data_IF_644076509925
#
_entry.id   IF_644076509925
#
_cell.length_a   1.000
_cell.length_b   1.000
_cell.length_c   1.000
_cell.angle_alpha   90.00
_cell.angle_beta   90.00
_cell.angle_gamma   90.00
#
_symmetry.space_group_name_H-M   'P 1'
#
loop_
_entity.id
_entity.type
_entity.pdbx_description
1 polymer ?
#
# COMPACT_ATOMS: atom_id res chain seq x y z
N UNK A 1 -7.84 -4.19 19.31
CA UNK A 1 -7.82 -3.97 17.50
C UNK A 1 -6.55 -2.95 17.48
N UNK A 2 -5.72 -3.46 16.75
CA UNK A 2 -4.46 -3.46 16.27
C UNK A 2 -4.68 -2.23 15.37
N UNK A 3 -3.24 -0.97 14.91
CA UNK A 3 -3.11 -0.53 13.52
C UNK A 3 -4.01 -1.31 12.37
N UNK A 4 -3.24 -2.52 12.05
CA UNK A 4 -2.90 -3.13 11.09
C UNK A 4 -4.83 -4.05 11.13
N UNK A 5 -5.23 -4.20 12.20
CA UNK A 5 -6.54 -4.31 12.02
C UNK A 5 -7.40 -3.64 11.40
N UNK A 6 -7.14 -2.02 12.07
CA UNK A 6 -8.40 -0.78 11.41
C UNK A 6 -8.05 -0.72 10.02
N UNK A 7 -6.66 -0.70 9.63
CA UNK A 7 -6.41 -0.69 7.98
C UNK A 7 -6.66 -1.94 7.50
N UNK A 8 -6.73 -3.15 7.89
CA UNK A 8 -7.15 -3.96 6.99
C UNK A 8 -8.57 -4.13 6.69
N UNK A 9 -9.61 -3.67 7.97
CA UNK A 9 -11.14 -3.61 7.83
C UNK A 9 -11.22 -2.41 6.83
N UNK A 10 -10.54 -1.60 6.76
CA UNK A 10 -10.56 -0.07 6.13
C UNK A 10 -10.65 -0.46 4.39
N UNK A 11 -9.31 -1.09 4.07
CA UNK A 11 -9.45 -1.29 2.88
C UNK A 11 -10.37 -2.63 2.29
N UNK A 12 -10.19 -3.51 2.96
CA UNK A 12 -11.36 -4.45 2.54
C UNK A 12 -12.74 -3.82 2.41
N UNK A 13 -13.18 -2.85 3.09
CA UNK A 13 -14.77 -2.12 3.07
C UNK A 13 -14.66 -1.30 2.02
N UNK A 14 -13.26 -0.48 1.53
CA UNK A 14 -13.10 0.07 0.46
C UNK A 14 -13.34 -0.59 -0.94
N UNK A 15 -12.68 -1.89 -0.77
CA UNK A 15 -12.93 -3.01 -2.20
C UNK A 15 -14.13 -3.26 -1.78
N UNK A 16 -14.86 -3.33 -1.08
CA UNK A 16 -16.23 -3.97 -1.07
C UNK A 16 -17.28 -3.85 -2.66
N UNK A 17 -17.06 -2.36 -3.02
CA UNK A 17 -17.48 -2.57 -4.76
C UNK A 17 -16.86 -3.41 -5.66
N UNK A 18 -17.26 -4.34 -6.29
CA UNK A 18 -16.80 -5.29 -6.61
C UNK A 18 -16.69 -4.91 -8.39
N UNK A 19 -17.21 -3.82 -8.67
CA UNK A 19 -17.23 -3.18 -10.31
C UNK A 19 -15.99 -2.51 -10.74
N UNK A 20 -15.64 -2.67 -12.12
CA UNK A 20 -14.34 -1.89 -12.49
C UNK A 20 -14.52 -0.81 -12.25
N UNK A 21 -15.65 0.03 -12.19
CA UNK A 21 -15.70 1.42 -12.22
C UNK A 21 -15.38 1.87 -10.43
N UNK A 22 -15.72 0.68 -9.80
CA UNK A 22 -15.56 0.90 -7.82
C UNK A 22 -13.64 0.43 -8.11
N UNK A 23 -13.49 -0.47 -8.94
CA UNK A 23 -12.15 -0.26 -8.82
C UNK A 23 -11.09 0.89 -9.43
N UNK A 24 -11.40 0.98 -10.25
CA UNK A 24 -11.09 2.43 -10.29
C UNK A 24 -11.15 3.56 -9.85
N UNK A 25 -12.50 4.01 -9.49
CA UNK A 25 -12.73 5.20 -7.97
C UNK A 25 -11.54 4.83 -6.74
N UNK A 26 -11.39 3.79 -6.18
CA UNK A 26 -10.43 3.06 -5.53
C UNK A 26 -9.07 3.65 -5.45
N UNK A 27 -8.43 3.17 -6.65
CA UNK A 27 -7.19 3.42 -7.34
C UNK A 27 -7.23 4.60 -7.25
N UNK A 28 -7.88 5.79 -8.05
CA UNK A 28 -7.73 7.07 -8.05
C UNK A 28 -8.05 7.81 -6.15
N UNK A 29 -8.85 7.13 -5.57
CA UNK A 29 -8.99 7.13 -4.58
C UNK A 29 -7.60 7.44 -3.54
N UNK A 30 -6.86 6.14 -3.62
CA UNK A 30 -5.48 5.61 -2.88
C UNK A 30 -4.53 6.76 -3.11
N UNK A 31 -4.54 7.14 -4.68
CA UNK A 31 -3.40 7.65 -5.36
C UNK A 31 -3.61 9.13 -4.17
N UNK A 32 -5.04 9.75 -4.30
CA UNK A 32 -5.74 10.79 -4.51
C UNK A 32 -4.77 10.88 -2.29
N UNK A 33 -4.67 10.24 -1.64
CA UNK A 33 -4.79 9.71 -0.45
C UNK A 33 -3.24 10.11 -0.32
N UNK A 34 -2.60 9.70 -0.87
CA UNK A 34 -0.97 10.23 -1.04
C UNK A 34 -0.71 11.17 -1.54
N UNK A 35 -1.47 12.27 -2.55
CA UNK A 35 -1.24 13.37 -2.77
C UNK A 35 -1.50 14.56 -1.69
N UNK A 36 -2.60 14.20 -0.48
CA UNK A 36 -3.05 14.43 0.61
C UNK A 36 -2.22 14.93 1.28
N UNK A 37 -2.04 13.82 1.80
CA UNK A 37 -0.71 13.49 2.62
C UNK A 37 0.92 14.53 2.21
N UNK A 38 1.26 14.48 0.85
CA UNK A 38 1.90 15.33 0.76
C UNK A 38 1.97 16.78 0.85
N UNK A 39 1.35 16.70 0.19
CA UNK A 39 0.39 18.60 0.43
C UNK A 39 0.18 19.12 1.96
N UNK A 40 -0.49 18.10 2.92
CA UNK A 40 -0.48 18.56 4.12
C UNK A 40 0.58 18.46 4.62
N UNK A 41 1.72 18.05 4.24
CA UNK A 41 3.42 17.82 5.40
C UNK A 41 3.14 17.45 6.72
N UNK A 42 1.90 16.22 6.65
CA UNK A 42 1.93 15.68 7.71
C UNK A 42 3.10 14.93 8.30
N UNK A 43 3.98 15.06 9.17
CA UNK A 43 5.12 14.47 9.56
C UNK A 43 4.89 13.03 9.82
N UNK A 44 4.96 11.98 8.60
CA UNK A 44 4.79 10.72 8.78
C UNK A 44 5.40 10.05 10.37
N UNK A 45 5.96 10.79 10.77
CA UNK A 45 6.65 10.02 12.25
C UNK A 45 5.67 9.42 13.39
N UNK A 46 4.80 9.94 13.47
CA UNK A 46 3.47 9.38 14.32
C UNK A 46 1.84 8.81 14.36
N UNK A 47 1.75 8.07 12.91
CA UNK A 47 1.16 7.00 12.56
C UNK A 47 1.27 6.11 12.82
N UNK A 48 0.16 5.34 13.92
CA UNK A 48 0.28 4.17 14.76
C UNK A 48 0.56 2.83 13.54
N UNK A 49 2.11 2.25 13.90
CA UNK A 49 2.48 1.17 12.85
C UNK A 49 1.88 -0.10 13.79
N UNK A 50 1.61 0.01 15.26
CA UNK A 50 0.98 -1.68 16.07
C UNK A 50 -0.06 -3.17 15.36
N UNK A 51 1.12 -3.70 15.00
CA UNK A 51 1.05 -4.74 14.00
C UNK A 51 1.52 -5.22 12.87
N UNK A 52 1.78 -3.66 12.41
CA UNK A 52 2.81 -4.43 11.00
C UNK A 52 4.07 -4.28 11.73
N UNK A 53 4.60 -5.47 10.64
CA UNK A 53 6.18 -5.96 10.93
C UNK A 53 7.13 -4.81 11.17
N UNK A 54 7.56 -5.03 11.40
CA UNK A 54 8.97 -3.67 11.49
C UNK A 54 9.39 -2.78 10.78
N UNK A 55 10.63 -3.72 9.71
CA UNK A 55 11.12 -3.49 9.09
C UNK A 55 10.22 -2.67 7.77
N UNK A 56 8.75 -2.60 7.64
CA UNK A 56 7.85 -1.60 7.27
C UNK A 56 8.52 -0.29 7.22
N UNK A 57 8.25 0.16 8.69
CA UNK A 57 8.37 1.50 9.24
C UNK A 57 9.71 2.10 10.20
N UNK A 58 10.71 0.86 9.90
CA UNK A 58 11.99 1.22 10.76
C UNK A 58 12.36 2.77 10.17
N UNK A 59 13.56 3.08 10.75
CA UNK A 59 13.73 4.24 10.24
C UNK A 59 13.26 5.59 10.25
N UNK A 60 11.91 5.76 11.37
CA UNK A 60 11.24 6.67 11.38
C UNK A 60 10.42 7.07 9.92
N UNK A 61 9.84 5.92 9.50
CA UNK A 61 9.57 5.79 8.02
C UNK A 61 7.85 5.62 8.65
N UNK A 62 6.94 5.74 9.61
CA UNK A 62 5.92 5.46 10.09
C UNK A 62 4.67 5.75 8.85
N UNK A 63 4.80 6.88 8.65
CA UNK A 63 3.92 7.36 7.46
C UNK A 63 4.51 7.14 6.17
N UNK A 64 5.77 7.00 6.28
CA UNK A 64 5.95 6.69 4.57
C UNK A 64 5.64 5.54 4.23
N UNK A 65 5.47 4.71 4.78
CA UNK A 65 5.04 3.10 4.83
C UNK A 65 3.72 3.42 4.61
N UNK A 66 2.21 4.15 4.91
CA UNK A 66 1.22 3.92 4.32
C UNK A 66 1.13 5.10 2.99
N UNK A 67 1.79 5.57 2.80
CA UNK A 67 2.34 6.44 1.26
C UNK A 67 2.33 5.53 0.22
N UNK A 68 3.56 4.44 0.76
CA UNK A 68 3.70 3.43 -0.12
C UNK A 68 2.99 2.31 -0.77
N UNK A 69 2.00 2.24 0.77
CA UNK A 69 1.12 1.38 0.43
C UNK A 69 0.25 1.92 -0.54
N UNK A 70 -0.70 3.04 -0.14
CA UNK A 70 -1.49 3.56 -0.86
C UNK A 70 -1.33 3.52 -2.07
N UNK A 71 -0.12 4.14 -2.50
CA UNK A 71 0.21 4.44 -3.48
C UNK A 71 0.39 2.86 -4.83
N UNK A 72 1.04 2.01 -4.00
CA UNK A 72 1.27 0.80 -4.91
C UNK A 72 0.17 -0.06 -5.21
N UNK A 73 -0.67 0.13 -3.67
CA UNK A 73 -2.31 -0.59 -4.24
C UNK A 73 -2.79 0.29 -5.09
N UNK A 74 -2.85 1.68 -5.30
CA UNK A 74 -3.44 2.50 -5.71
C UNK A 74 -3.36 2.34 -7.55
N UNK A 75 -2.13 2.21 -7.77
CA UNK A 75 -1.45 1.82 -9.17
C UNK A 75 -2.26 0.33 -9.58
N UNK A 76 -2.35 -0.80 -8.90
CA UNK A 76 -2.57 -2.12 -8.99
C UNK A 76 -4.23 -1.97 -9.57
N UNK A 77 -5.22 -1.17 -8.96
CA UNK A 77 -6.39 -1.19 -8.73
C UNK A 77 -6.63 -0.05 -10.27
N UNK A 78 -5.87 0.40 -11.03
CA UNK A 78 -5.56 0.85 -12.02
C UNK A 78 -5.58 0.54 -13.11
N UNK A 79 -4.88 -0.81 -13.45
CA UNK A 79 -4.51 -1.94 -13.84
C UNK A 79 -2.88 -1.34 -14.64
N UNK A 80 -2.92 -1.91 -16.17
CA UNK A 80 -1.69 -1.84 -16.31
C UNK A 80 -0.76 -0.38 -16.64
N UNK A 81 -1.44 0.58 -17.13
CA UNK A 81 -0.77 2.09 -16.82
C UNK A 81 0.00 2.05 -15.39
N UNK A 82 -0.61 2.05 -14.63
CA UNK A 82 -0.91 1.82 -13.16
C UNK A 82 0.50 0.81 -12.90
N UNK A 83 0.80 -0.41 -13.44
CA UNK A 83 1.32 -1.04 -12.85
C UNK A 83 2.78 -0.85 -13.23
N UNK A 84 2.70 0.06 -14.58
CA UNK A 84 4.40 0.73 -14.67
C UNK A 84 4.63 1.73 -13.92
N UNK A 85 3.77 2.59 -13.49
CA UNK A 85 4.48 3.87 -12.43
C UNK A 85 4.87 2.67 -11.49
N UNK A 86 3.94 1.92 -10.69
CA UNK A 86 4.35 1.35 -9.88
C UNK A 86 5.92 0.82 -9.63
N UNK A 87 6.19 -0.13 -11.38
CA UNK A 87 7.36 -0.77 -11.22
C UNK A 87 8.70 0.80 -11.66
N UNK A 88 8.33 1.69 -12.37
CA UNK A 88 9.11 2.44 -12.18
C UNK A 88 9.85 2.92 -11.07
N UNK A 89 8.81 3.84 -10.13
CA UNK A 89 9.00 4.01 -9.07
C UNK A 89 10.05 3.20 -8.00
N UNK A 90 9.45 2.01 -8.18
CA UNK A 90 10.57 0.81 -7.22
C UNK A 90 11.53 0.45 -7.78
N UNK A 91 12.22 0.99 -8.84
CA UNK A 91 13.18 1.27 -9.65
C UNK A 91 14.12 2.23 -9.50
N UNK A 92 13.59 3.35 -9.37
CA UNK A 92 14.67 4.67 -8.57
C UNK A 92 14.69 4.07 -7.09
N UNK A 93 13.93 3.16 -6.18
CA UNK A 93 14.24 3.28 -5.05
C UNK A 93 15.15 2.32 -4.59
N UNK A 94 15.36 1.17 -5.54
CA UNK A 94 15.91 0.31 -5.78
C UNK A 94 17.62 0.81 -5.73
N UNK A 95 17.89 1.73 -6.70
CA UNK A 95 18.85 2.48 -7.35
C UNK A 95 19.50 3.42 -5.99
N UNK A 96 18.52 3.96 -5.04
CA UNK A 96 19.16 4.68 -4.12
C UNK A 96 18.95 3.49 -2.71
N UNK A 97 18.77 2.72 -2.58
CA UNK A 97 19.13 1.72 -1.67
C UNK A 97 20.18 1.07 -1.92
N UNK A 98 20.80 0.79 -3.03
CA UNK A 98 22.12 0.36 -3.59
C UNK A 98 23.25 1.47 -3.44
N UNK A 99 23.13 2.84 -3.55
CA UNK A 99 23.62 3.89 -3.23
C UNK A 99 23.98 4.06 -1.44
N UNK A 100 22.94 3.22 -0.83
CA UNK A 100 23.60 3.08 0.84
C UNK A 100 22.32 4.45 1.16
N UNK A 101 21.51 4.75 0.66
CA UNK A 101 20.62 5.02 1.27
C UNK A 101 19.39 4.33 2.16
N UNK A 102 19.24 4.20 3.73
CA UNK A 102 18.91 3.66 4.47
C UNK A 102 17.25 3.90 4.51
N UNK A 103 16.98 4.69 3.97
CA UNK A 103 15.39 5.01 3.73
C UNK A 103 15.12 4.30 2.98
N UNK A 104 15.72 3.86 1.67
CA UNK A 104 14.94 3.55 0.67
C UNK A 104 15.05 1.74 0.50
N UNK A 105 15.72 1.60 1.77
CA UNK A 105 15.89 -0.26 1.74
C UNK A 105 14.50 -0.03 2.67
N UNK A 106 14.29 0.42 3.71
CA UNK A 106 12.08 0.63 3.61
C UNK A 106 11.43 0.48 2.68
N UNK A 107 11.67 1.84 1.97
CA UNK A 107 10.99 2.09 1.01
C UNK A 107 10.67 0.94 -0.67
N UNK A 108 11.84 0.29 -0.20
CA UNK A 108 11.73 -1.05 -1.08
C UNK A 108 10.47 -2.25 -0.65
N UNK A 109 10.95 -2.33 0.54
CA UNK A 109 10.26 -3.60 1.59
C UNK A 109 8.84 -3.16 1.32
N UNK A 110 8.37 -1.76 1.50
CA UNK A 110 6.99 -1.15 1.45
C UNK A 110 6.43 -1.07 0.16
N UNK A 111 7.17 -0.79 -0.86
CA UNK A 111 6.89 -1.02 -2.43
C UNK A 111 6.21 -1.89 -2.70
N UNK A 112 7.21 -3.25 -2.00
CA UNK A 112 6.99 -4.76 -2.54
C UNK A 112 5.27 -5.67 -1.83
N UNK A 113 5.09 -4.93 -0.59
CA UNK A 113 4.22 -4.94 0.39
C UNK A 113 3.09 -4.47 -0.41
N UNK A 114 3.05 -3.01 -0.64
CA UNK A 114 2.04 -2.22 -1.54
C UNK A 114 1.44 -2.76 -2.73
N UNK A 115 2.31 -3.53 -3.50
CA UNK A 115 2.20 -4.21 -4.96
C UNK A 115 1.06 -5.45 -4.58
N UNK A 116 1.66 -6.15 -3.43
CA UNK A 116 0.80 -7.81 -3.31
C UNK A 116 -0.32 -7.20 -2.65
N UNK A 117 -0.55 -6.20 -1.86
CA UNK A 117 -1.87 -5.47 -0.86
C UNK A 117 -3.09 -5.42 -2.13
N UNK A 118 -1.99 -4.38 -3.59
CA UNK A 118 -2.81 -4.08 -5.09
C UNK A 118 -3.27 -5.79 -5.79
N UNK A 119 -2.34 -6.17 -5.81
CA UNK A 119 -2.38 -8.12 -6.44
C UNK A 119 -3.97 -8.44 -5.00
N UNK A 120 -4.16 -8.64 -4.07
CA UNK A 120 -5.18 -9.12 -3.47
C UNK A 120 -6.07 -8.79 -3.59
N UNK A 121 -6.24 -7.07 -3.63
CA UNK A 121 -7.32 -6.32 -3.78
C UNK A 121 -7.87 -6.48 -4.72
N UNK A 122 -7.15 -6.69 -5.85
CA UNK A 122 -7.81 -7.13 -7.55
C UNK A 122 -8.49 -8.51 -7.39
N UNK A 123 -7.88 -9.03 -6.60
CA UNK A 123 -8.69 -11.11 -6.83
C UNK A 123 -9.66 -10.66 -6.30
N UNK A 124 -9.89 -9.80 -5.17
CA UNK A 124 -10.42 -9.84 -4.17
C UNK A 124 -11.86 -9.08 -4.72
N UNK A 125 -11.73 -7.67 -5.33
CA UNK A 125 -12.82 -7.27 -5.90
C UNK A 125 -13.19 -7.99 -7.63
N UNK A 126 -12.31 -8.65 -8.22
CA UNK A 126 -12.73 -9.36 -9.32
C UNK A 126 -13.72 -10.81 -8.87
N UNK A 127 -14.11 -11.12 -7.22
CA UNK A 127 -14.57 -12.47 -7.09
C UNK A 127 -13.51 -13.45 -7.09
N UNK A 128 -12.24 -13.56 -7.47
CA UNK A 128 -11.20 -14.80 -7.40
C UNK A 128 -11.27 -15.26 -6.15
N UNK A 129 -11.44 -13.98 -4.86
CA UNK A 129 -10.86 -14.60 -3.62
C UNK A 129 -12.04 -14.10 -2.79
N UNK A 130 -12.37 -15.12 -1.55
CA UNK A 130 -13.49 -14.16 -0.81
C UNK A 130 -12.82 -13.46 0.58
N UNK A 131 -13.70 -12.77 1.28
CA UNK A 131 -13.26 -11.58 1.92
C UNK A 131 -12.04 -12.20 2.74
N UNK A 132 -12.51 -13.08 3.12
CA UNK A 132 -11.46 -14.15 4.73
C UNK A 132 -10.09 -14.40 4.17
N UNK A 133 -10.17 -14.59 3.09
CA UNK A 133 -9.14 -15.18 2.03
C UNK A 133 -7.96 -14.06 1.81
N UNK A 134 -8.88 -12.57 1.70
CA UNK A 134 -7.95 -11.32 1.14
C UNK A 134 -7.55 -11.10 2.28
N UNK A 135 -8.32 -10.95 3.83
CA UNK A 135 -7.82 -10.20 5.18
C UNK A 135 -6.64 -11.15 5.49
N UNK A 136 -6.58 -12.51 5.53
CA UNK A 136 -5.64 -13.32 5.90
C UNK A 136 -4.24 -13.24 5.01
N UNK A 137 -4.78 -12.94 3.37
CA UNK A 137 -3.47 -12.25 2.79
C UNK A 137 -2.37 -11.39 3.13
N UNK A 138 -3.71 -10.26 2.86
CA UNK A 138 -3.19 -8.79 3.79
C UNK A 138 -2.58 -8.80 4.98
N UNK A 139 -2.84 -9.70 5.52
CA UNK A 139 -2.35 -9.36 6.92
C UNK A 139 -0.68 -10.20 6.99
N UNK A 140 -1.00 -11.42 6.31
CA UNK A 140 0.42 -12.02 6.00
C UNK A 140 1.75 -11.61 5.22
N UNK A 141 0.98 -10.24 4.75
CA UNK A 141 2.57 -9.52 3.75
C UNK A 141 2.59 -8.47 4.88
N UNK A 142 1.68 -7.67 5.54
CA UNK A 142 1.87 -6.38 6.38
C UNK A 142 2.26 -6.72 7.90
N UNK A 143 2.19 -8.14 8.22
CA UNK A 143 2.37 -8.60 9.78
C UNK A 143 3.74 -9.38 10.51
#
# INVERSE_FOLDING_TARGET
MTSLDRFLTAVLRLAAGRTLLARYRLGLGLLYRKYTHIRRRIRSRHLPTTGFRDDLWKNGQEGEMYRHLYFHMGCYLLGPPGWLVSWFIGLTDIRQAASGRKESETEVRDNIAGRECGRILVAYMGRRIEEKTARDRLRRVLS
#
